data_IF_764391071997
#
_entry.id   IF_764391071997
#
_cell.length_a   1.000
_cell.length_b   1.000
_cell.length_c   1.000
_cell.angle_alpha   90.00
_cell.angle_beta   90.00
_cell.angle_gamma   90.00
#
_symmetry.space_group_name_H-M   'P 1'
#
loop_
_entity.id
_entity.type
_entity.pdbx_description
1 polymer ?
#
# COMPACT_ATOMS: atom_id res chain seq x y z
N UNK A 1 -44.14 -0.79 5.08
CA UNK A 1 -42.86 -2.23 5.65
C UNK A 1 -41.82 -0.79 5.20
N UNK A 2 -41.62 0.27 6.00
CA UNK A 2 -40.32 0.99 6.05
C UNK A 2 -39.47 0.02 6.02
N UNK A 3 -38.46 0.67 4.99
CA UNK A 3 -37.03 0.38 4.39
C UNK A 3 -36.60 1.30 5.58
N UNK A 4 -35.78 0.80 6.75
CA UNK A 4 -34.87 1.23 7.63
C UNK A 4 -33.95 1.65 6.72
N UNK A 5 -33.58 2.84 6.12
CA UNK A 5 -32.59 3.42 5.19
C UNK A 5 -31.25 3.85 6.50
N UNK A 6 -31.01 2.69 7.38
CA UNK A 6 -29.50 2.71 8.51
C UNK A 6 -28.82 3.81 7.74
N UNK A 7 -28.67 4.69 8.13
CA UNK A 7 -27.29 5.69 7.65
C UNK A 7 -25.93 4.87 8.09
N UNK A 8 -25.53 3.74 7.63
CA UNK A 8 -24.47 3.10 7.70
C UNK A 8 -23.01 4.17 6.92
N UNK A 9 -22.70 4.36 8.26
CA UNK A 9 -21.33 4.77 8.62
C UNK A 9 -20.18 4.35 8.00
N UNK A 10 -19.72 4.55 6.92
CA UNK A 10 -18.98 3.79 5.95
C UNK A 10 -17.53 4.06 7.22
N UNK A 11 -16.76 3.36 7.40
CA UNK A 11 -15.48 3.24 8.38
C UNK A 11 -13.99 4.36 7.43
N UNK A 12 -13.67 5.01 8.55
CA UNK A 12 -13.06 6.03 7.76
C UNK A 12 -10.96 5.83 8.34
N UNK A 13 -10.46 5.79 7.50
CA UNK A 13 -10.63 5.16 6.25
C UNK A 13 -11.38 4.00 5.77
N UNK A 14 -11.48 3.67 4.53
CA UNK A 14 -12.39 2.59 3.94
C UNK A 14 -11.34 1.77 3.30
N UNK A 15 -11.21 0.51 3.73
CA UNK A 15 -10.30 -0.60 3.37
C UNK A 15 -10.96 -1.27 2.60
N UNK A 16 -11.12 -2.14 1.42
CA UNK A 16 -11.62 -2.81 0.48
C UNK A 16 -10.55 -4.16 0.23
N UNK A 17 -11.02 -5.31 0.42
CA UNK A 17 -10.41 -6.76 -0.04
C UNK A 17 -10.64 -6.73 -1.07
N UNK A 18 -9.81 -7.16 -2.17
CA UNK A 18 -9.99 -7.59 -3.29
C UNK A 18 -10.11 -8.85 -3.60
N UNK A 19 -10.74 -9.75 -3.86
CA UNK A 19 -10.20 -11.46 -4.42
C UNK A 19 -9.80 -11.81 -5.82
N UNK A 20 -9.38 -12.40 -6.18
CA UNK A 20 -9.58 -13.19 -7.64
C UNK A 20 -8.77 -14.47 -7.30
N UNK A 21 -9.60 -15.46 -8.30
CA UNK A 21 -9.60 -16.87 -8.39
C UNK A 21 -10.12 -17.84 -6.80
N UNK A 22 -10.05 -19.24 -6.79
CA UNK A 22 -10.60 -19.88 -6.36
C UNK A 22 -9.93 -20.95 -5.86
N UNK A 23 -10.30 -21.50 -4.38
CA UNK A 23 -9.81 -22.09 -4.08
C UNK A 23 -8.51 -21.83 -3.36
N UNK A 24 -6.82 -23.44 -3.80
CA UNK A 24 -6.27 -23.21 -3.65
C UNK A 24 -5.08 -21.70 -4.09
N UNK A 25 -5.65 -21.24 -5.00
CA UNK A 25 -5.00 -19.95 -5.95
C UNK A 25 -5.96 -18.99 -5.65
N UNK A 26 -6.67 -18.75 -4.77
CA UNK A 26 -7.41 -17.09 -4.39
C UNK A 26 -6.60 -16.30 -3.96
N UNK A 27 -6.10 -15.35 -4.69
CA UNK A 27 -5.49 -14.50 -4.44
C UNK A 27 -6.37 -13.09 -3.99
N UNK A 28 -5.55 -12.36 -2.70
CA UNK A 28 -6.83 -11.41 -2.07
C UNK A 28 -5.34 -10.38 -2.02
N UNK A 29 -6.03 -9.10 -1.82
CA UNK A 29 -5.27 -7.23 -1.95
C UNK A 29 -6.11 -6.90 -1.09
N UNK A 30 -5.32 -6.14 -0.11
CA UNK A 30 -6.44 -5.09 0.46
C UNK A 30 -5.94 -3.58 0.21
N UNK A 31 -6.86 -2.88 -0.19
CA UNK A 31 -6.48 -1.84 -1.10
C UNK A 31 -6.92 -0.58 -0.12
N UNK A 32 -7.32 0.80 0.00
CA UNK A 32 -7.71 2.13 -0.12
C UNK A 32 -8.31 2.46 -1.21
N UNK A 33 -9.63 3.13 -0.66
CA UNK A 33 -10.63 3.78 -1.91
C UNK A 33 -10.44 5.15 -1.74
N UNK A 34 -9.65 5.62 -2.71
CA UNK A 34 -9.47 7.67 -3.01
C UNK A 34 -10.80 7.81 -3.09
N UNK A 35 -11.65 7.61 -4.21
CA UNK A 35 -12.96 7.87 -4.47
C UNK A 35 -14.02 7.20 -5.21
N UNK A 36 -15.07 7.48 -5.13
CA UNK A 36 -16.49 6.93 -5.72
C UNK A 36 -16.27 7.60 -6.96
N UNK A 37 -15.48 8.09 -7.96
CA UNK A 37 -16.16 8.18 -9.21
C UNK A 37 -16.08 7.26 -10.63
N UNK A 38 -15.80 6.18 -10.16
CA UNK A 38 -15.87 4.82 -11.06
C UNK A 38 -17.23 4.63 -11.93
N UNK A 39 -17.37 3.99 -12.94
CA UNK A 39 -18.92 3.90 -13.81
C UNK A 39 -19.29 2.56 -12.33
N UNK A 40 -20.35 2.25 -12.88
CA UNK A 40 -21.38 1.05 -11.71
C UNK A 40 -20.69 -0.08 -12.22
N UNK A 41 -20.73 -1.30 -10.91
CA UNK A 41 -20.28 -2.51 -11.54
C UNK A 41 -18.53 -2.57 -11.52
N UNK A 42 -17.72 -1.35 -11.81
CA UNK A 42 -16.40 -0.99 -12.45
C UNK A 42 -15.32 -0.75 -11.02
N UNK A 43 -14.33 -1.71 -10.76
CA UNK A 43 -13.36 -1.15 -10.24
C UNK A 43 -12.21 -0.57 -10.84
N UNK A 44 -11.77 1.05 -10.78
CA UNK A 44 -10.18 1.45 -10.71
C UNK A 44 -9.67 0.89 -10.33
N UNK A 45 -8.49 0.13 -10.46
CA UNK A 45 -7.00 -0.12 -9.60
C UNK A 45 -5.97 0.31 -10.48
N UNK A 46 -4.93 0.61 -9.75
CA UNK A 46 -2.91 0.61 -10.38
C UNK A 46 -2.99 -0.84 -10.84
N UNK A 47 -2.07 -0.83 -12.11
CA UNK A 47 -1.50 -2.47 -12.71
C UNK A 47 -0.80 -2.96 -11.44
N UNK A 48 -0.49 -3.09 -10.65
CA UNK A 48 -0.39 -3.64 -9.44
C UNK A 48 -0.80 -4.13 -8.69
N UNK A 49 -1.71 -3.86 -8.53
CA UNK A 49 -3.19 -4.29 -7.76
C UNK A 49 -3.66 -5.88 -8.56
N UNK A 50 -3.39 -5.41 -9.80
CA UNK A 50 -3.95 -6.55 -11.07
C UNK A 50 -2.78 -7.41 -11.02
N UNK A 51 -1.29 -7.09 -10.75
CA UNK A 51 -0.44 -7.77 -10.93
C UNK A 51 -0.09 -9.00 -9.55
N UNK A 52 -0.74 -8.10 -8.44
CA UNK A 52 -0.73 -8.62 -7.21
C UNK A 52 -1.74 -10.16 -6.73
N UNK A 53 -2.82 -9.33 -7.69
CA UNK A 53 -4.13 -10.63 -7.75
C UNK A 53 -3.47 -11.89 -8.57
N UNK A 54 -2.96 -11.84 -9.74
CA UNK A 54 -2.29 -12.53 -10.51
C UNK A 54 -3.62 -12.19 -12.09
N UNK A 55 -4.40 -11.11 -11.88
CA UNK A 55 -5.71 -10.98 -12.75
C UNK A 55 -5.44 -9.65 -13.99
N UNK A 56 -6.21 -9.51 -14.96
CA UNK A 56 -6.02 -9.04 -16.12
C UNK A 56 -7.49 -8.04 -16.31
N UNK A 57 -6.90 -6.47 -16.49
CA UNK A 57 -8.15 -5.23 -17.07
C UNK A 57 -9.31 -6.35 -17.63
N UNK A 58 -10.93 -6.37 -17.13
CA UNK A 58 -12.09 -7.14 -17.14
C UNK A 58 -11.84 -8.34 -16.35
N UNK A 59 -11.25 -8.24 -15.63
CA UNK A 59 -11.23 -9.88 -14.98
C UNK A 59 -12.31 -9.61 -13.93
N UNK A 60 -13.41 -10.20 -13.18
CA UNK A 60 -14.49 -10.02 -12.01
C UNK A 60 -13.62 -10.07 -10.83
N UNK A 61 -13.50 -9.17 -9.76
CA UNK A 61 -13.09 -9.07 -8.54
C UNK A 61 -14.48 -9.19 -7.26
N UNK A 62 -14.15 -10.06 -6.38
CA UNK A 62 -15.07 -10.38 -5.30
C UNK A 62 -14.29 -8.94 -4.26
N UNK A 63 -15.38 -8.53 -4.04
CA UNK A 63 -14.83 -6.68 -3.54
C UNK A 63 -16.18 -6.59 -1.70
N UNK A 64 -15.18 -7.04 -0.75
CA UNK A 64 -15.33 -7.40 0.66
C UNK A 64 -15.06 -5.51 1.34
N UNK A 65 -15.38 -5.07 2.17
CA UNK A 65 -14.83 -3.99 3.07
C UNK A 65 -14.04 -4.98 4.37
N UNK A 66 -13.33 -4.64 4.81
CA UNK A 66 -12.01 -5.30 5.68
C UNK A 66 -11.48 -4.46 6.56
N UNK A 67 -11.24 -4.68 8.11
CA UNK A 67 -11.40 -3.83 9.19
C UNK A 67 -9.63 -4.14 9.56
N UNK A 68 -9.02 -3.07 9.01
CA UNK A 68 -7.28 -3.50 9.26
C UNK A 68 -6.95 -2.78 11.04
N UNK A 69 -6.45 -3.00 11.61
CA UNK A 69 -5.71 -2.42 13.01
C UNK A 69 -4.85 -0.95 12.24
N UNK A 70 -4.41 -0.02 13.18
CA UNK A 70 -4.02 1.04 12.78
C UNK A 70 -2.56 0.47 12.98
N UNK A 71 -1.43 1.37 12.16
CA UNK A 71 -0.11 0.90 12.44
C UNK A 71 0.47 1.25 13.57
N UNK A 72 1.68 0.85 14.13
CA UNK A 72 2.67 1.44 15.55
C UNK A 72 3.61 1.29 14.86
N UNK A 73 4.32 0.41 14.58
CA UNK A 73 5.70 0.27 13.64
C UNK A 73 5.18 -0.87 12.35
N UNK A 74 6.22 -0.26 11.32
CA UNK A 74 6.19 -1.00 9.86
C UNK A 74 8.30 -0.98 9.83
N UNK A 75 8.23 -1.93 9.23
CA UNK A 75 9.72 -2.53 8.64
C UNK A 75 9.72 -2.38 7.28
N UNK A 76 10.57 -1.62 6.75
CA UNK A 76 10.86 -1.29 5.36
C UNK A 76 12.01 -1.74 4.93
N UNK A 77 12.69 -2.85 3.74
CA UNK A 77 13.62 -2.98 3.43
C UNK A 77 13.92 -2.52 1.74
N UNK A 78 14.12 -1.15 1.30
CA UNK A 78 14.76 -1.42 -0.31
C UNK A 78 15.10 -2.36 -0.68
N UNK A 79 14.55 -2.59 -2.11
CA UNK A 79 15.20 -3.84 -3.14
C UNK A 79 16.10 -3.95 -3.48
N UNK A 80 16.63 -2.58 -4.32
CA UNK A 80 17.91 -1.93 -4.66
C UNK A 80 18.89 -1.29 -3.47
N UNK A 81 19.88 -1.37 -3.68
CA UNK A 81 20.89 -0.26 -3.17
C UNK A 81 21.04 0.99 -4.09
N UNK A 82 20.88 1.25 -5.09
CA UNK A 82 20.96 2.68 -5.86
C UNK A 82 20.43 3.16 -5.13
N UNK A 83 18.57 3.20 -5.19
CA UNK A 83 17.44 4.32 -4.73
C UNK A 83 17.96 4.36 -2.34
N UNK A 84 18.67 4.10 -1.86
CA UNK A 84 19.26 4.35 -1.06
C UNK A 84 20.97 4.85 -0.72
N UNK A 85 21.23 5.46 -2.11
CA UNK A 85 22.84 5.82 -1.99
C UNK A 85 22.86 7.14 -1.75
N UNK A 86 22.32 7.94 -2.80
CA UNK A 86 22.04 9.37 -2.29
C UNK A 86 20.83 10.23 -3.00
N UNK A 87 20.02 10.96 -2.41
CA UNK A 87 19.21 12.06 -3.29
C UNK A 87 20.01 12.86 -3.68
N UNK A 88 19.81 14.12 -5.05
CA UNK A 88 20.61 14.87 -5.43
C UNK A 88 20.78 15.99 -4.52
N UNK A 89 20.13 15.82 -3.30
CA UNK A 89 20.37 17.23 -2.08
C UNK A 89 21.06 16.42 -0.85
N UNK A 90 21.34 15.45 -0.71
CA UNK A 90 21.93 14.91 0.26
C UNK A 90 20.85 14.74 1.61
N UNK A 91 19.34 14.42 0.97
CA UNK A 91 18.23 14.27 1.76
C UNK A 91 18.26 12.88 2.46
N UNK A 92 18.12 12.43 3.77
CA UNK A 92 18.17 11.43 4.33
C UNK A 92 16.91 10.14 3.40
N UNK A 93 17.65 9.40 2.69
CA UNK A 93 16.57 8.41 2.44
C UNK A 93 15.38 7.68 3.02
N UNK A 94 15.81 7.70 4.12
CA UNK A 94 14.76 7.54 5.16
C UNK A 94 13.55 8.12 5.43
N UNK A 95 13.52 9.78 5.40
CA UNK A 95 12.67 10.76 5.52
C UNK A 95 11.82 10.67 3.87
N UNK A 96 12.82 10.26 3.15
CA UNK A 96 11.61 10.61 1.74
C UNK A 96 10.77 9.45 1.46
N UNK A 97 11.11 7.98 1.91
CA UNK A 97 10.51 7.19 2.23
C UNK A 97 9.64 7.55 3.06
N UNK A 98 9.62 7.86 4.42
CA UNK A 98 8.44 8.09 5.26
C UNK A 98 7.61 9.29 4.41
N UNK A 99 8.03 9.97 3.66
CA UNK A 99 7.25 11.10 2.84
C UNK A 99 5.86 10.64 2.29
N UNK A 100 6.84 9.61 1.05
CA UNK A 100 6.32 9.03 0.50
C UNK A 100 5.37 7.85 0.07
N UNK A 101 5.27 7.29 1.29
CA UNK A 101 4.31 6.49 2.23
C UNK A 101 2.55 7.32 2.26
N UNK A 102 2.66 8.46 2.87
CA UNK A 102 1.58 9.23 3.01
C UNK A 102 1.20 9.86 1.48
N UNK A 103 -0.58 9.48 1.38
CA UNK A 103 -1.16 9.93 0.69
C UNK A 103 -1.17 9.03 -0.62
N UNK A 104 -0.46 7.70 -0.52
CA UNK A 104 -0.45 7.01 -1.67
C UNK A 104 -1.29 5.80 -1.41
N UNK A 105 -0.71 5.54 -0.43
CA UNK A 105 -0.97 4.34 0.54
C UNK A 105 -1.97 4.26 1.63
N UNK A 106 -2.89 3.45 1.72
CA UNK A 106 -3.84 3.18 3.34
C UNK A 106 -3.44 2.46 3.68
N UNK A 107 -3.13 0.99 3.56
CA UNK A 107 -3.05 0.05 4.03
C UNK A 107 -1.55 -0.69 3.26
N UNK A 108 -0.75 -1.44 4.35
CA UNK A 108 0.21 -1.83 3.58
C UNK A 108 -0.15 -3.71 4.03
N UNK A 109 0.57 -4.38 3.67
CA UNK A 109 0.17 -6.22 4.25
C UNK A 109 2.02 -6.53 3.91
N UNK A 110 2.45 -7.50 4.89
CA UNK A 110 3.40 -7.64 4.97
C UNK A 110 3.60 -8.85 3.78
N UNK A 111 5.17 -8.79 3.06
CA UNK A 111 5.43 -9.18 1.92
C UNK A 111 5.63 -8.31 1.01
N UNK A 112 4.71 -7.83 0.86
CA UNK A 112 4.33 -6.75 -0.33
C UNK A 112 5.65 -6.29 -0.91
N UNK A 113 5.76 -5.69 -2.00
CA UNK A 113 6.70 -4.76 -2.86
C UNK A 113 5.79 -3.47 -2.83
N UNK A 114 6.49 -2.51 -2.62
CA UNK A 114 5.86 -1.19 -2.71
C UNK A 114 6.79 -0.28 -4.06
N UNK A 115 6.45 0.67 -4.63
CA UNK A 115 6.70 1.60 -5.29
C UNK A 115 6.69 2.68 -4.40
N UNK A 116 7.52 3.79 -3.45
CA UNK A 116 7.89 5.07 -3.48
C UNK A 116 8.03 6.22 -4.10
N UNK A 117 7.65 7.24 -4.56
CA UNK A 117 8.16 8.18 -5.42
C UNK A 117 9.56 9.02 -4.83
N UNK A 118 10.06 9.11 -4.75
CA UNK A 118 11.34 9.81 -4.49
C UNK A 118 11.32 11.01 -5.23
N UNK A 119 11.05 12.35 -3.74
CA UNK A 119 11.16 13.64 -4.51
C UNK A 119 10.34 14.41 -3.98
N UNK A 120 10.35 16.10 -3.38
CA UNK A 120 9.65 16.99 -3.06
C UNK A 120 8.80 17.31 -4.13
N UNK A 121 7.32 16.85 -3.49
CA UNK A 121 5.83 16.99 -4.22
C UNK A 121 6.02 18.83 -4.17
N UNK A 122 6.52 19.97 -3.72
CA UNK A 122 6.79 20.89 -3.99
C UNK A 122 7.03 21.94 -4.75
N UNK A 123 7.81 21.31 -5.91
CA UNK A 123 7.63 21.99 -7.23
C UNK A 123 7.49 21.62 -8.43
N UNK A 124 6.10 22.53 -8.57
CA UNK A 124 4.54 22.32 -10.21
C UNK A 124 5.73 22.56 -11.37
N UNK A 125 6.53 22.63 -11.21
CA UNK A 125 7.43 22.70 -12.69
C UNK A 125 8.55 21.31 -13.13
N UNK A 126 8.39 20.75 -14.15
CA UNK A 126 9.41 19.94 -15.03
C UNK A 126 8.75 18.41 -14.57
N UNK A 127 8.55 17.92 -15.99
CA UNK A 127 8.07 16.05 -16.01
C UNK A 127 9.75 15.46 -15.88
N UNK A 128 10.35 16.15 -14.50
CA UNK A 128 11.80 15.43 -14.54
C UNK A 128 11.12 13.88 -14.11
N UNK A 129 11.66 12.92 -14.48
CA UNK A 129 11.11 11.65 -13.67
C UNK A 129 11.34 11.24 -12.33
N UNK A 130 10.51 11.20 -11.98
CA UNK A 130 10.23 10.51 -10.59
C UNK A 130 10.93 9.23 -9.96
N UNK A 131 11.96 9.61 -9.66
CA UNK A 131 12.52 8.31 -9.27
C UNK A 131 11.73 7.58 -8.29
N UNK A 132 11.25 6.42 -8.83
CA UNK A 132 10.43 5.52 -8.11
C UNK A 132 11.80 4.43 -7.03
N UNK A 133 11.76 4.40 -5.46
CA UNK A 133 11.96 3.04 -5.19
C UNK A 133 10.59 2.12 -4.71
N UNK A 134 11.39 0.84 -5.06
CA UNK A 134 10.95 -0.46 -4.65
C UNK A 134 11.78 -0.59 -3.61
N UNK A 135 10.24 -1.31 -2.59
CA UNK A 135 10.57 -1.50 -0.91
C UNK A 135 9.68 -2.42 -0.20
N UNK A 136 10.24 -3.78 -0.37
CA UNK A 136 10.03 -4.60 0.63
C UNK A 136 9.19 -4.20 2.00
N UNK A 137 7.78 -4.29 1.84
CA UNK A 137 7.07 -4.55 3.25
C UNK A 137 7.91 -5.85 4.47
N UNK A 138 8.38 -5.58 5.35
CA UNK A 138 8.51 -6.16 6.51
C UNK A 138 7.89 -6.70 7.59
N UNK A 139 8.19 -6.92 8.54
CA UNK A 139 7.28 -6.76 9.79
C UNK A 139 6.41 -5.33 10.12
N UNK A 140 4.84 -5.69 10.38
CA UNK A 140 4.13 -4.70 10.32
C UNK A 140 3.35 -5.07 11.96
N UNK A 141 3.59 -3.73 12.94
CA UNK A 141 2.92 -4.36 13.99
C UNK A 141 1.82 -3.19 14.16
N UNK A 142 0.82 -3.41 15.52
CA UNK A 142 -0.33 -2.23 15.26
C UNK A 142 -1.28 -3.40 16.18
N UNK A 143 -1.85 -4.25 15.74
CA UNK A 143 -2.92 -4.51 16.48
C UNK A 143 -2.94 -6.05 15.96
N UNK A 144 -4.34 -7.07 16.42
CA UNK A 144 -4.59 -7.93 16.06
C UNK A 144 -5.35 -8.33 15.27
N UNK A 145 -5.22 -8.77 13.86
CA UNK A 145 -6.02 -8.90 12.41
C UNK A 145 -6.07 -10.56 12.30
N UNK A 146 -7.50 -10.45 11.75
CA UNK A 146 -7.72 -12.14 11.92
C UNK A 146 -7.86 -12.30 9.81
N UNK A 147 -6.99 -11.10 9.03
CA UNK A 147 -6.42 -11.66 8.09
C UNK A 147 -5.18 -12.53 7.72
N UNK A 148 -5.50 -13.20 6.64
CA UNK A 148 -4.71 -14.33 6.62
C UNK A 148 -3.00 -13.82 6.55
N UNK A 149 -3.05 -12.42 5.76
CA UNK A 149 -1.29 -11.97 5.57
C UNK A 149 -1.85 -10.48 6.70
N UNK A 150 -0.46 -10.17 7.66
CA UNK A 150 -0.64 -9.45 8.14
C UNK A 150 -0.73 -8.20 7.21
N UNK A 151 -1.37 -7.26 7.77
CA UNK A 151 -2.17 -6.33 7.19
C UNK A 151 -2.19 -5.04 8.35
N UNK A 152 -1.73 -3.86 8.30
CA UNK A 152 -2.00 -2.12 8.68
C UNK A 152 -2.41 -1.30 8.11
N UNK A 153 -3.47 -0.72 8.62
CA UNK A 153 -3.69 0.51 8.01
C UNK A 153 -2.47 2.18 8.37
N UNK A 154 -1.89 2.69 7.75
CA UNK A 154 -1.15 3.66 8.07
C UNK A 154 -2.06 5.34 8.11
N UNK A 155 -2.81 5.17 7.69
CA UNK A 155 -3.92 6.49 7.57
C UNK A 155 -4.29 7.16 9.07
N UNK A 156 -3.91 8.27 9.71
CA UNK A 156 -4.79 8.96 11.04
C UNK A 156 -4.14 8.22 11.93
N UNK A 157 -2.91 7.32 11.73
CA UNK A 157 -1.83 7.10 12.81
C UNK A 157 -0.71 8.14 13.94
N UNK A 158 -1.12 8.04 15.03
CA UNK A 158 -0.77 9.65 15.78
C UNK A 158 0.92 9.47 16.36
N UNK A 159 1.50 8.11 15.98
CA UNK A 159 3.09 7.85 16.37
C UNK A 159 3.22 6.37 15.04
N UNK A 160 3.53 6.59 13.97
CA UNK A 160 4.22 5.31 13.07
C UNK A 160 6.31 5.42 13.42
N UNK A 161 6.16 4.44 13.59
CA UNK A 161 7.56 4.00 14.01
C UNK A 161 7.56 3.41 12.67
N UNK A 162 8.86 3.71 11.73
CA UNK A 162 9.11 3.63 10.82
C UNK A 162 11.03 3.02 10.62
N UNK A 163 10.95 1.38 10.40
CA UNK A 163 12.41 0.93 10.54
C UNK A 163 12.67 0.44 9.22
N UNK A 164 13.83 1.44 8.75
CA UNK A 164 14.36 1.17 6.86
C UNK A 164 15.54 0.54 7.44
N UNK A 165 15.41 -0.97 7.06
CA UNK A 165 16.43 -2.32 7.42
C UNK A 165 17.43 -1.43 5.96
N UNK A 166 18.96 -3.09 5.93
CA UNK A 166 19.71 -2.82 4.42
C UNK A 166 18.71 -3.36 3.45
N UNK A 167 19.35 -3.32 2.22
CA UNK A 167 18.45 -3.66 0.72
C UNK A 167 19.21 -4.95 0.51
N UNK A 168 17.78 -5.51 -0.21
CA UNK A 168 18.06 -6.93 -0.47
C UNK A 168 19.22 -7.43 -1.43
N UNK A 169 19.56 -6.84 -2.14
CA UNK A 169 20.59 -6.87 -3.12
C UNK A 169 21.87 -7.50 -2.97
N UNK A 170 22.14 -7.38 -1.17
CA UNK A 170 22.77 -7.92 -1.32
C UNK A 170 23.07 -9.95 -0.72
N UNK A 171 21.79 -10.48 -0.68
CA UNK A 171 20.99 -11.10 -0.15
C UNK A 171 20.86 -12.56 -1.24
N UNK A 172 20.59 -11.22 -2.89
CA UNK A 172 20.55 -12.25 -4.14
C UNK A 172 21.93 -12.64 -4.53
N UNK A 173 23.13 -12.29 -4.16
CA UNK A 173 24.70 -12.69 -4.68
C UNK A 173 24.95 -14.12 -4.11
N UNK A 174 24.26 -15.03 -2.77
CA UNK A 174 24.71 -15.76 -1.98
C UNK A 174 24.05 -17.37 -3.19
#
# INVERSE_FOLDING_TARGET
>A
MEAQKGTQRLPNPLVLRLSFGEGAQRRMKLVGVLEFSAPEEVVVVPDWVLEALDSTPGSLLEVATADVPRATRISLRPVRREGLCRTSDGFDARVALERGLWGIYTCLSSGDVIRIPMGDATDETDETEIDEIEVLVGELCGGLSELPIPTVCIVDVEELVCDVGESLENEQQL
#
